data_IF_057263338169
#
_entry.id   IF_057263338169
#
_cell.length_a   1.000
_cell.length_b   1.000
_cell.length_c   1.000
_cell.angle_alpha   90.00
_cell.angle_beta   90.00
_cell.angle_gamma   90.00
#
_symmetry.space_group_name_H-M   'P 1'
#
loop_
_entity.id
_entity.type
_entity.pdbx_description
1 polymer ?
#
# COMPACT_ATOMS: atom_id res chain seq x y z
N UNK A 1 -15.17 22.64 -13.70
CA UNK A 1 -14.99 22.61 -15.12
C UNK A 1 -15.65 21.68 -15.97
N UNK A 2 -15.79 20.94 -17.17
CA UNK A 2 -16.04 19.84 -17.81
C UNK A 2 -15.68 19.19 -18.58
N UNK A 3 -14.85 18.37 -18.38
CA UNK A 3 -14.02 17.35 -19.37
C UNK A 3 -14.61 16.18 -20.11
N UNK A 4 -14.57 15.83 -21.49
CA UNK A 4 -14.79 14.37 -22.09
C UNK A 4 -14.07 13.74 -22.17
N UNK A 5 -13.68 12.43 -22.17
CA UNK A 5 -12.69 11.67 -22.80
C UNK A 5 -13.07 10.45 -23.38
N UNK A 6 -12.92 10.10 -24.56
CA UNK A 6 -13.41 9.63 -25.38
C UNK A 6 -12.50 8.11 -25.67
N UNK A 7 -12.90 7.07 -25.55
CA UNK A 7 -12.13 5.83 -25.62
C UNK A 7 -12.57 5.15 -26.73
N UNK A 8 -11.93 4.16 -27.21
CA UNK A 8 -11.93 2.70 -28.06
C UNK A 8 -12.41 1.98 -27.40
N UNK A 9 -11.90 1.71 -26.06
CA UNK A 9 -12.41 0.52 -24.96
C UNK A 9 -11.77 1.26 -23.51
N UNK A 10 -13.03 1.21 -23.26
CA UNK A 10 -12.87 1.82 -21.65
C UNK A 10 -13.60 0.40 -20.47
N UNK A 11 -12.26 0.61 -19.73
CA UNK A 11 -12.66 -0.65 -18.23
C UNK A 11 -13.05 0.24 -17.44
N UNK A 12 -14.44 -0.70 -16.78
CA UNK A 12 -15.20 -0.02 -15.95
C UNK A 12 -15.09 -1.38 -15.22
N UNK A 13 -16.02 -1.40 -13.81
CA UNK A 13 -16.31 -3.07 -13.15
C UNK A 13 -16.75 -3.68 -13.14
N UNK A 14 -17.62 -3.50 -14.51
CA UNK A 14 -18.77 -4.65 -15.29
C UNK A 14 -17.91 -5.27 -16.41
N UNK A 15 -16.87 -4.29 -16.89
CA UNK A 15 -15.66 -5.06 -17.64
C UNK A 15 -15.98 -3.81 -18.94
N UNK A 16 -15.24 -4.24 -20.12
CA UNK A 16 -15.01 -3.57 -21.38
C UNK A 16 -15.92 -3.05 -21.88
N UNK A 17 -16.05 -1.69 -22.10
CA UNK A 17 -17.47 -1.22 -23.31
C UNK A 17 -16.54 -0.62 -24.28
N UNK A 18 -17.20 -0.96 -25.74
CA UNK A 18 -16.42 -0.20 -26.53
C UNK A 18 -16.84 1.58 -27.17
N UNK A 19 -16.49 2.20 -27.75
CA UNK A 19 -17.10 3.08 -28.59
C UNK A 19 -17.72 4.04 -27.04
N UNK A 20 -17.00 4.27 -25.76
CA UNK A 20 -17.56 5.30 -24.92
C UNK A 20 -17.00 6.14 -24.38
N UNK A 21 -17.59 7.13 -24.19
CA UNK A 21 -16.51 8.48 -22.72
C UNK A 21 -16.67 8.80 -22.24
N UNK A 22 -16.29 9.38 -21.04
CA UNK A 22 -16.14 9.62 -19.56
C UNK A 22 -15.92 10.95 -19.90
N UNK A 23 -17.10 11.47 -19.26
CA UNK A 23 -17.61 12.99 -18.57
C UNK A 23 -17.23 13.58 -17.34
N UNK A 24 -16.16 14.09 -17.01
CA UNK A 24 -15.88 14.55 -15.85
C UNK A 24 -16.27 15.86 -15.11
N UNK A 25 -16.64 15.83 -14.23
CA UNK A 25 -17.05 17.41 -14.11
C UNK A 25 -16.89 17.74 -12.57
N UNK A 26 -16.27 18.71 -12.27
CA UNK A 26 -15.57 18.77 -11.27
C UNK A 26 -14.23 18.10 -10.11
N UNK A 27 -13.69 17.24 -10.97
CA UNK A 27 -12.82 16.06 -10.67
C UNK A 27 -13.46 15.07 -10.39
N UNK A 28 -14.75 15.11 -10.84
CA UNK A 28 -15.25 13.12 -10.70
C UNK A 28 -16.16 13.11 -11.70
N UNK A 29 -15.66 11.51 -12.08
CA UNK A 29 -16.78 11.16 -13.12
C UNK A 29 -18.49 11.46 -12.52
N UNK A 30 -19.08 12.02 -14.15
CA UNK A 30 -19.87 12.39 -13.59
C UNK A 30 -21.19 11.63 -14.40
N UNK A 31 -20.42 10.67 -15.67
CA UNK A 31 -21.17 9.94 -16.40
C UNK A 31 -20.29 9.17 -17.47
N UNK A 32 -20.50 7.76 -17.88
CA UNK A 32 -19.45 7.19 -18.83
C UNK A 32 -21.25 6.82 -19.88
N UNK A 33 -20.91 6.75 -20.99
CA UNK A 33 -22.19 7.05 -22.31
C UNK A 33 -21.25 6.53 -23.48
N UNK A 34 -22.25 5.85 -24.32
CA UNK A 34 -21.63 5.72 -25.33
C UNK A 34 -21.11 7.37 -26.57
N UNK A 35 -20.62 7.31 -27.11
CA UNK A 35 -20.22 7.76 -27.94
C UNK A 35 -20.98 8.51 -28.82
N UNK A 36 -21.84 9.88 -29.30
CA UNK A 36 -22.68 10.10 -29.89
C UNK A 36 -21.93 9.85 -31.49
N UNK A 37 -23.18 9.46 -32.26
CA UNK A 37 -23.14 9.22 -33.73
C UNK A 37 -22.39 9.79 -34.36
N UNK A 38 -21.73 9.87 -35.10
CA UNK A 38 -21.11 10.59 -35.77
C UNK A 38 -20.01 11.50 -35.42
N UNK A 39 -19.43 11.13 -34.23
CA UNK A 39 -18.03 11.44 -33.66
C UNK A 39 -16.83 10.32 -33.32
N UNK A 40 -16.40 11.13 -34.17
CA UNK A 40 -14.90 9.95 -34.97
C UNK A 40 -13.61 9.83 -33.86
N UNK A 41 -13.48 11.28 -33.23
CA UNK A 41 -12.24 11.08 -32.47
C UNK A 41 -12.36 10.38 -31.27
N UNK A 42 -10.99 9.88 -30.82
CA UNK A 42 -10.57 8.86 -30.02
C UNK A 42 -9.39 9.46 -28.86
N UNK A 43 -9.57 9.93 -27.84
CA UNK A 43 -8.61 10.30 -27.07
C UNK A 43 -7.33 9.02 -26.66
N UNK A 44 -8.39 8.24 -26.58
CA UNK A 44 -7.25 7.10 -25.76
C UNK A 44 -7.78 5.97 -26.91
N UNK A 45 -7.32 4.92 -27.04
CA UNK A 45 -6.96 3.60 -27.14
C UNK A 45 -8.14 2.50 -26.35
N UNK A 46 -7.27 2.69 -25.06
CA UNK A 46 -7.46 1.91 -23.60
C UNK A 46 -7.65 3.09 -22.58
N UNK A 47 -8.97 3.33 -22.54
CA UNK A 47 -9.07 3.94 -20.97
C UNK A 47 -9.51 3.37 -20.14
N UNK A 48 -8.28 3.06 -18.42
CA UNK A 48 -8.41 2.55 -17.73
C UNK A 48 -8.94 3.22 -15.87
N UNK A 49 -9.20 2.64 -15.34
CA UNK A 49 -9.11 3.33 -13.76
C UNK A 49 -7.20 3.68 -13.84
N UNK A 50 -7.09 4.27 -12.94
CA UNK A 50 -5.77 4.86 -12.74
C UNK A 50 -5.36 3.88 -11.83
N UNK A 51 -3.73 3.09 -11.58
CA UNK A 51 -3.07 2.13 -10.72
C UNK A 51 -3.20 2.89 -9.20
N UNK A 52 -3.37 2.12 -8.08
CA UNK A 52 -3.16 2.68 -6.86
C UNK A 52 -1.93 1.42 -6.28
N UNK A 53 -0.91 2.31 -6.73
CA UNK A 53 0.59 1.35 -5.95
C UNK A 53 0.70 1.57 -4.19
N UNK A 54 0.16 0.27 -3.76
CA UNK A 54 -0.01 0.40 -2.27
C UNK A 54 1.37 -0.39 -1.40
N UNK A 55 2.64 -0.55 -1.98
CA UNK A 55 3.84 -0.55 -1.58
C UNK A 55 4.68 -0.27 -2.22
N UNK A 56 5.53 0.69 -2.16
CA UNK A 56 6.50 1.37 -2.59
C UNK A 56 7.16 2.14 -2.34
N UNK A 57 8.84 2.23 -1.96
CA UNK A 57 9.66 2.78 -1.28
C UNK A 57 10.32 3.79 -2.02
N UNK A 58 10.67 3.82 -3.42
CA UNK A 58 11.36 4.57 -4.07
C UNK A 58 11.40 4.37 -5.82
N UNK A 59 11.92 5.27 -5.93
CA UNK A 59 11.87 5.16 -7.93
C UNK A 59 12.24 6.72 -8.51
N UNK A 60 12.73 7.13 -9.47
CA UNK A 60 13.41 8.16 -10.33
C UNK A 60 14.88 8.64 -9.41
N UNK A 61 15.35 7.60 -8.68
CA UNK A 61 16.73 8.08 -8.49
C UNK A 61 16.83 8.61 -6.79
N UNK A 62 15.33 8.68 -6.20
CA UNK A 62 15.24 9.13 -5.03
C UNK A 62 14.34 7.72 -4.06
N UNK A 63 14.24 8.00 -2.75
CA UNK A 63 13.83 6.90 -1.74
C UNK A 63 12.96 8.01 -0.84
N UNK A 64 11.86 7.32 -0.37
CA UNK A 64 11.06 7.82 0.39
C UNK A 64 11.81 8.31 2.16
N UNK A 65 12.41 7.23 2.49
CA UNK A 65 13.10 8.00 3.43
C UNK A 65 13.60 8.87 3.62
N UNK A 66 14.33 9.54 2.32
CA UNK A 66 15.50 10.43 2.15
C UNK A 66 14.37 11.54 2.57
N UNK A 67 15.44 12.57 3.13
CA UNK A 67 15.18 13.74 3.87
C UNK A 67 15.05 15.15 3.10
N UNK A 68 15.11 14.67 1.70
CA UNK A 68 14.68 16.21 1.21
C UNK A 68 13.34 16.47 1.01
N UNK A 69 13.29 18.19 0.63
CA UNK A 69 11.57 17.90 0.79
C UNK A 69 11.02 18.04 -0.18
N UNK A 70 11.64 17.57 -1.42
CA UNK A 70 11.02 17.55 -2.80
C UNK A 70 10.89 15.76 -3.24
N UNK A 71 11.20 15.19 -2.43
CA UNK A 71 11.00 13.79 -2.81
C UNK A 71 10.14 12.90 -3.35
N UNK A 72 8.69 13.29 -1.98
CA UNK A 72 7.53 13.16 -2.16
C UNK A 72 6.68 13.32 -3.54
N UNK A 73 7.00 14.57 -3.97
CA UNK A 73 6.68 15.62 -5.10
C UNK A 73 7.28 14.32 -6.50
N UNK A 74 8.44 14.02 -6.47
CA UNK A 74 9.43 13.59 -7.51
C UNK A 74 8.84 12.44 -7.42
N UNK A 75 8.30 11.48 -6.64
CA UNK A 75 7.73 10.38 -6.69
C UNK A 75 6.71 10.27 -7.11
N UNK A 76 5.44 10.94 -6.13
CA UNK A 76 4.10 11.01 -6.98
C UNK A 76 3.99 11.19 -8.28
N UNK A 77 5.14 12.13 -9.38
CA UNK A 77 4.69 12.88 -10.46
C UNK A 77 5.80 11.20 -11.30
N UNK A 78 6.71 10.97 -10.96
CA UNK A 78 6.98 9.16 -11.47
C UNK A 78 5.94 8.19 -11.81
N UNK A 79 5.53 7.62 -10.10
CA UNK A 79 4.51 7.46 -10.29
C UNK A 79 3.24 7.91 -11.00
N UNK A 80 2.61 9.28 -11.41
CA UNK A 80 1.80 9.35 -12.34
C UNK A 80 2.09 9.02 -13.78
N UNK A 81 3.48 9.21 -13.79
CA UNK A 81 3.86 8.73 -15.50
C UNK A 81 3.94 6.87 -16.06
N UNK A 82 3.86 6.42 -14.72
CA UNK A 82 3.44 4.86 -14.39
C UNK A 82 1.81 4.33 -14.83
N UNK A 83 1.07 5.55 -14.87
CA UNK A 83 -0.35 5.04 -14.90
C UNK A 83 -0.99 5.27 -13.34
N UNK A 84 0.29 5.52 -12.46
CA UNK A 84 -0.96 5.47 -10.73
C UNK A 84 -0.93 6.37 -10.63
N UNK A 85 -2.48 6.61 -9.98
CA UNK A 85 -3.38 7.60 -9.45
C UNK A 85 -2.91 8.03 -7.94
N UNK A 86 -2.76 7.04 -7.44
CA UNK A 86 -2.73 6.88 -5.82
C UNK A 86 -2.04 5.70 -5.32
N UNK A 87 -1.13 6.47 -4.54
CA UNK A 87 -0.01 5.42 -3.66
C UNK A 87 0.19 5.85 -1.87
N UNK A 88 1.15 4.68 -1.62
CA UNK A 88 0.98 4.57 -0.28
C UNK A 88 2.59 4.43 -0.26
N UNK A 89 3.23 5.81 0.29
CA UNK A 89 4.64 6.23 0.26
C UNK A 89 5.01 4.77 1.39
N UNK A 90 6.09 4.05 1.38
CA UNK A 90 6.48 2.73 2.06
C UNK A 90 7.80 3.22 3.02
N UNK A 91 7.58 3.30 3.77
CA UNK A 91 8.87 3.29 4.80
C UNK A 91 10.13 2.07 4.79
N UNK A 92 10.88 1.34 5.52
CA UNK A 92 11.89 0.78 5.40
C UNK A 92 12.18 0.63 7.00
N UNK A 93 13.01 -0.54 7.19
CA UNK A 93 13.39 -0.78 8.79
C UNK A 93 14.27 0.11 8.96
N UNK A 94 14.46 0.81 9.67
CA UNK A 94 15.53 2.01 9.96
C UNK A 94 15.58 2.37 11.22
N UNK A 95 15.96 3.32 11.78
CA UNK A 95 16.20 4.14 13.21
C UNK A 95 14.72 4.78 13.50
N UNK A 96 14.45 4.62 14.78
CA UNK A 96 12.96 4.74 15.16
C UNK A 96 12.65 6.56 14.71
N UNK A 97 13.68 7.21 14.82
CA UNK A 97 13.48 8.71 14.95
C UNK A 97 13.58 8.97 13.44
N UNK A 98 14.16 8.47 12.06
CA UNK A 98 14.32 7.93 11.24
C UNK A 98 12.79 7.60 10.41
N UNK A 99 12.16 7.15 10.70
CA UNK A 99 10.62 6.42 10.32
C UNK A 99 10.05 7.86 11.30
N UNK A 100 10.25 8.19 12.33
CA UNK A 100 9.15 9.30 12.73
C UNK A 100 8.95 10.21 11.75
N UNK A 101 10.38 10.96 11.45
CA UNK A 101 10.77 11.94 10.04
C UNK A 101 9.86 11.37 9.32
N UNK A 102 9.98 10.40 8.48
CA UNK A 102 9.62 9.92 7.39
C UNK A 102 8.04 9.73 7.58
N UNK A 103 7.31 9.15 8.26
CA UNK A 103 5.76 8.94 8.66
C UNK A 103 5.05 10.32 8.59
N UNK A 104 6.05 12.05 9.40
CA UNK A 104 5.78 12.65 9.32
C UNK A 104 5.55 13.68 8.17
N UNK A 105 6.67 13.63 6.93
CA UNK A 105 6.71 14.54 6.10
C UNK A 105 5.50 13.45 5.13
N UNK A 106 5.48 12.42 5.15
CA UNK A 106 3.96 11.68 4.91
C UNK A 106 3.06 12.38 5.18
N UNK A 107 2.50 12.42 6.37
CA UNK A 107 1.19 12.92 6.83
C UNK A 107 1.16 14.21 6.32
N UNK A 108 2.02 15.21 6.13
CA UNK A 108 1.82 16.26 5.57
C UNK A 108 1.72 16.89 3.91
N UNK A 109 2.24 15.59 3.79
CA UNK A 109 2.20 15.62 2.03
C UNK A 109 0.95 15.22 1.63
N UNK A 110 0.36 14.36 2.75
CA UNK A 110 -1.14 13.43 2.10
C UNK A 110 -1.87 15.01 2.67
N UNK A 111 -1.74 15.86 3.55
CA UNK A 111 -2.80 16.71 4.21
C UNK A 111 -2.94 17.59 3.10
N UNK A 112 -1.48 18.37 2.77
CA UNK A 112 -1.61 19.46 1.89
C UNK A 112 -1.81 19.14 0.17
N UNK A 113 -1.78 17.87 -0.15
CA UNK A 113 -2.01 17.92 -1.84
C UNK A 113 -0.66 17.50 -2.18
N UNK A 114 -0.75 18.15 -3.70
CA UNK A 114 0.55 18.47 -4.42
C UNK A 114 0.45 17.39 -5.82
N UNK A 115 1.50 17.80 -6.70
CA UNK A 115 1.41 16.88 -8.00
C UNK A 115 1.82 16.04 -8.17
N UNK A 116 0.94 14.68 -9.42
CA UNK A 116 1.53 13.63 -9.42
C UNK A 116 0.48 13.03 -8.71
N UNK A 117 0.55 11.42 -8.67
CA UNK A 117 -0.07 10.83 -7.67
C UNK A 117 -0.46 11.25 -6.54
N UNK A 118 -1.99 10.39 -6.04
CA UNK A 118 -2.31 11.52 -4.64
C UNK A 118 -1.35 10.37 -3.87
N UNK A 119 -0.78 10.76 -2.59
CA UNK A 119 -0.78 10.19 -1.33
C UNK A 119 -1.81 9.90 -0.65
N UNK A 120 -2.39 8.28 -0.34
CA UNK A 120 -3.57 8.12 0.64
C UNK A 120 -2.88 7.77 1.59
N UNK A 121 -1.31 8.10 2.36
CA UNK A 121 -1.20 7.65 3.80
C UNK A 121 0.17 7.06 3.75
N UNK A 122 0.71 6.84 4.83
CA UNK A 122 1.74 5.78 4.83
C UNK A 122 1.56 4.21 4.88
N UNK A 123 2.58 3.65 4.15
CA UNK A 123 2.94 2.46 5.03
C UNK A 123 4.38 2.10 5.88
N UNK A 124 4.11 1.23 6.32
CA UNK A 124 5.11 1.02 7.53
C UNK A 124 5.46 -0.33 7.69
N UNK A 125 6.63 -0.63 6.88
CA UNK A 125 7.62 -1.74 6.37
C UNK A 125 8.40 -2.46 7.17
N UNK A 126 8.35 -2.70 8.42
CA UNK A 126 8.88 -2.76 9.97
C UNK A 126 8.75 -1.91 10.91
N UNK A 127 9.17 -1.96 11.91
CA UNK A 127 10.68 -2.90 11.75
C UNK A 127 10.33 -4.08 13.17
N UNK A 128 9.23 -4.39 12.77
CA UNK A 128 8.57 -5.82 13.49
C UNK A 128 8.78 -6.71 13.19
N UNK A 129 10.02 -7.47 12.46
CA UNK A 129 9.96 -8.56 11.72
C UNK A 129 10.87 -9.55 12.79
N UNK A 130 11.50 -10.84 11.98
CA UNK A 130 12.24 -11.79 12.58
C UNK A 130 13.48 -11.96 11.75
N UNK A 131 14.24 -12.18 11.97
CA UNK A 131 15.85 -12.38 11.36
C UNK A 131 15.74 -13.40 10.25
N UNK A 132 14.78 -14.45 10.49
CA UNK A 132 15.22 -15.79 9.66
C UNK A 132 14.93 -15.64 7.84
N UNK A 133 13.83 -14.54 7.82
CA UNK A 133 13.33 -14.23 6.60
C UNK A 133 13.50 -12.89 6.33
N UNK A 134 14.33 -11.73 6.75
CA UNK A 134 14.33 -10.57 6.94
C UNK A 134 14.71 -9.64 5.44
N UNK A 135 14.97 -10.34 4.64
CA UNK A 135 15.55 -9.98 3.45
C UNK A 135 16.31 -8.73 3.47
N UNK A 136 16.32 -7.55 3.04
CA UNK A 136 16.95 -6.56 2.57
C UNK A 136 16.98 -5.59 4.02
N UNK A 137 16.13 -6.10 4.89
CA UNK A 137 15.81 -5.54 6.37
C UNK A 137 16.93 -5.89 7.20
N UNK A 138 17.72 -4.38 8.27
CA UNK A 138 18.92 -4.80 8.97
C UNK A 138 18.02 -4.93 10.14
N UNK A 139 18.65 -6.25 10.51
CA UNK A 139 18.20 -6.79 11.86
C UNK A 139 18.37 -6.58 13.26
N UNK A 140 19.21 -6.00 13.15
CA UNK A 140 19.75 -5.05 14.09
C UNK A 140 19.22 -3.87 14.97
N UNK A 141 18.04 -3.42 13.94
CA UNK A 141 17.30 -2.69 13.86
C UNK A 141 15.79 -3.01 14.20
N UNK A 142 15.63 -4.32 14.49
CA UNK A 142 14.10 -4.86 14.75
C UNK A 142 13.75 -4.89 16.44
N UNK A 143 12.57 -4.32 15.98
CA UNK A 143 11.61 -3.84 17.18
C UNK A 143 10.59 -4.69 17.94
N UNK A 144 10.34 -5.16 19.04
CA UNK A 144 9.20 -5.72 19.43
C UNK A 144 8.30 -4.77 19.40
N UNK A 145 7.19 -5.63 19.66
CA UNK A 145 5.48 -5.25 19.40
C UNK A 145 5.44 -4.42 21.10
N UNK A 146 5.32 -2.91 20.85
CA UNK A 146 4.88 -2.73 22.22
C UNK A 146 3.30 -1.30 21.71
N UNK A 147 2.40 -1.72 22.49
CA UNK A 147 1.10 -0.95 22.09
C UNK A 147 1.45 0.41 22.06
N UNK A 148 2.38 0.98 23.03
CA UNK A 148 2.65 2.60 23.46
C UNK A 148 3.53 2.69 22.15
N UNK A 149 4.19 2.02 21.67
CA UNK A 149 5.21 2.25 20.29
C UNK A 149 4.02 2.67 18.97
N UNK A 150 3.42 2.00 19.23
CA UNK A 150 2.72 1.85 17.95
C UNK A 150 1.53 2.72 17.78
N UNK A 151 1.02 3.02 18.96
CA UNK A 151 0.55 4.64 19.31
C UNK A 151 0.65 5.63 18.92
N UNK A 152 2.29 6.02 19.12
CA UNK A 152 3.30 6.94 19.11
C UNK A 152 3.30 6.82 17.49
N UNK A 153 3.12 6.07 16.55
CA UNK A 153 4.00 6.04 15.17
C UNK A 153 2.37 6.43 14.15
N UNK A 154 1.38 6.27 15.11
CA UNK A 154 -0.11 6.50 14.83
C UNK A 154 -0.16 8.14 14.69
N UNK A 155 0.40 8.74 16.19
CA UNK A 155 0.23 9.77 16.73
C UNK A 155 1.12 10.98 15.63
N UNK A 156 2.82 10.43 15.30
CA UNK A 156 3.98 11.12 14.17
C UNK A 156 3.15 11.39 13.07
N UNK A 157 2.57 10.00 12.59
CA UNK A 157 1.83 10.02 11.26
C UNK A 157 0.05 10.85 11.31
N UNK A 158 -0.03 11.45 12.21
CA UNK A 158 -0.99 12.70 12.44
C UNK A 158 -2.91 11.53 11.16
N UNK A 159 -2.41 9.91 12.08
CA UNK A 159 -3.23 9.01 12.03
C UNK A 159 -3.28 9.23 10.16
N UNK A 160 -2.20 9.59 9.31
CA UNK A 160 -2.28 9.01 7.80
C UNK A 160 -1.82 7.57 7.62
N UNK A 161 -0.78 7.09 9.02
CA UNK A 161 -0.54 5.90 9.08
C UNK A 161 -1.67 4.71 8.24
N UNK A 162 -1.37 3.94 6.97
CA UNK A 162 -2.55 3.06 6.68
C UNK A 162 -2.49 1.71 6.91
N UNK A 163 -0.94 1.61 6.81
CA UNK A 163 -0.90 -0.13 7.05
C UNK A 163 0.69 -0.07 7.33
N UNK A 164 0.61 -1.58 9.02
CA UNK A 164 1.29 -1.86 9.06
C UNK A 164 2.12 -3.11 9.17
N UNK A 165 3.13 -3.44 8.30
CA UNK A 165 3.51 -5.04 8.22
C UNK A 165 4.22 -5.48 9.25
N UNK A 166 4.07 -6.75 9.84
CA UNK A 166 4.41 -7.26 11.05
C UNK A 166 4.77 -8.59 11.04
N UNK A 167 5.90 -9.48 11.44
CA UNK A 167 5.86 -10.87 11.57
C UNK A 167 5.36 -11.29 12.35
N UNK A 168 4.06 -12.32 11.85
CA UNK A 168 2.81 -13.17 13.39
C UNK A 168 3.55 -13.64 14.43
N UNK A 169 4.62 -14.18 14.03
CA UNK A 169 4.87 -15.07 15.25
C UNK A 169 5.69 -14.16 16.84
N UNK A 170 6.45 -12.63 15.98
CA UNK A 170 6.55 -12.19 16.98
C UNK A 170 5.57 -12.22 18.49
N UNK A 171 6.34 -11.98 19.54
CA UNK A 171 5.78 -11.87 21.02
C UNK A 171 4.37 -10.52 20.68
N UNK A 172 3.59 -10.79 21.26
CA UNK A 172 2.64 -9.93 21.89
C UNK A 172 1.64 -9.09 20.10
N UNK A 173 2.23 -10.74 18.64
CA UNK A 173 1.64 -9.71 17.67
C UNK A 173 0.18 -10.19 17.82
N UNK A 174 -0.40 -11.14 17.97
CA UNK A 174 -1.77 -10.64 17.90
C UNK A 174 -2.68 -9.64 18.37
N UNK A 175 -1.87 -9.44 19.80
CA UNK A 175 -2.61 -8.19 20.51
C UNK A 175 -2.27 -6.55 20.02
N UNK A 176 -1.33 -6.59 19.09
CA UNK A 176 -0.60 -5.52 18.59
C UNK A 176 -1.73 -5.50 17.06
N UNK A 177 -2.50 -6.36 16.41
CA UNK A 177 -3.08 -6.61 15.09
C UNK A 177 -4.68 -5.81 15.37
N UNK A 178 -4.77 -6.62 16.80
CA UNK A 178 -6.49 -5.88 16.95
C UNK A 178 -6.43 -4.81 17.42
N UNK A 179 -5.49 -4.27 18.01
CA UNK A 179 -4.82 -2.90 18.70
C UNK A 179 -4.93 -2.35 17.62
N UNK A 180 -4.18 -2.23 16.22
CA UNK A 180 -3.73 -1.45 15.06
C UNK A 180 -5.07 -1.35 14.31
N UNK A 181 -6.02 -2.77 14.36
CA UNK A 181 -7.30 -2.86 13.59
C UNK A 181 -8.44 -1.98 14.19
N UNK A 182 -8.05 -1.98 15.36
CA UNK A 182 -9.00 -0.77 16.32
C UNK A 182 -9.00 0.61 15.77
N UNK A 183 -7.76 0.96 15.51
CA UNK A 183 -7.49 2.21 15.21
C UNK A 183 -7.19 2.86 13.67
N UNK A 184 -7.63 1.63 13.16
CA UNK A 184 -8.46 1.39 11.39
C UNK A 184 -6.72 1.48 10.45
N UNK A 185 -5.83 1.02 10.82
CA UNK A 185 -5.00 0.55 10.15
C UNK A 185 -4.76 -1.04 10.13
N UNK A 186 -4.51 -0.72 8.53
CA UNK A 186 -4.55 -2.69 8.12
C UNK A 186 -3.06 -3.27 8.60
N UNK A 187 -3.09 -4.34 8.89
CA UNK A 187 -2.13 -5.28 9.08
C UNK A 187 -1.66 -5.94 8.04
N UNK A 188 -0.36 -6.13 7.62
CA UNK A 188 -0.14 -7.07 6.53
C UNK A 188 0.85 -7.98 6.88
N UNK A 189 1.14 -8.91 6.38
CA UNK A 189 1.92 -9.96 7.35
C UNK A 189 2.94 -10.48 6.36
N UNK A 190 4.18 -9.98 6.86
CA UNK A 190 5.27 -10.48 5.85
C UNK A 190 6.75 -10.38 6.83
N UNK A 191 8.09 -10.93 6.15
CA UNK A 191 9.33 -10.68 6.58
C UNK A 191 9.34 -11.61 7.90
N UNK A 192 8.85 -13.13 7.96
CA UNK A 192 8.57 -13.90 9.04
C UNK A 192 8.44 -15.26 8.83
N UNK A 193 8.68 -16.04 9.50
CA UNK A 193 9.52 -17.62 9.41
C UNK A 193 8.12 -18.33 10.52
N UNK A 194 7.16 -17.22 10.14
CA UNK A 194 6.26 -17.85 11.02
C UNK A 194 5.43 -19.15 10.13
N UNK A 195 4.71 -20.48 10.85
CA UNK A 195 4.07 -21.27 10.37
C UNK A 195 2.71 -21.21 9.94
N UNK A 196 2.09 -22.20 9.27
CA UNK A 196 0.90 -22.10 8.43
C UNK A 196 -0.15 -21.13 9.70
N UNK A 197 -0.13 -22.30 10.78
CA UNK A 197 -1.13 -22.26 12.02
C UNK A 197 -0.71 -20.73 12.66
N UNK A 198 0.18 -20.26 12.73
CA UNK A 198 0.54 -18.78 13.16
C UNK A 198 0.06 -17.81 12.22
N UNK A 199 0.09 -17.70 11.06
CA UNK A 199 -0.19 -17.02 10.04
C UNK A 199 -1.82 -16.96 9.95
N UNK A 200 -2.77 -18.10 10.27
CA UNK A 200 -3.81 -18.18 10.26
C UNK A 200 -4.64 -17.76 11.66
N UNK A 201 -3.99 -18.15 12.85
CA UNK A 201 -4.15 -17.03 14.12
C UNK A 201 -4.14 -16.04 13.74
N UNK A 202 -2.97 -15.10 13.32
CA UNK A 202 -3.25 -13.54 12.91
C UNK A 202 -4.45 -13.39 11.87
N UNK A 203 -4.30 -13.96 10.87
CA UNK A 203 -5.66 -13.52 10.22
C UNK A 203 -6.77 -13.85 10.94
N UNK A 204 -7.15 -14.75 12.01
CA UNK A 204 -8.26 -14.66 12.96
C UNK A 204 -8.50 -13.22 13.92
N UNK A 205 -6.87 -12.54 14.50
CA UNK A 205 -6.75 -11.47 14.77
C UNK A 205 -7.53 -10.54 14.05
N UNK A 206 -7.39 -10.38 12.93
CA UNK A 206 -7.74 -9.03 11.82
C UNK A 206 -6.33 -8.88 10.85
N UNK A 207 -5.58 -9.47 10.54
CA UNK A 207 -4.65 -9.12 9.97
C UNK A 207 -5.30 -9.04 8.45
N UNK A 208 -4.82 -8.03 7.69
CA UNK A 208 -5.78 -8.12 6.08
C UNK A 208 -4.90 -8.78 4.54
N UNK A 209 -3.60 -9.57 4.85
CA UNK A 209 -3.42 -10.12 3.97
C UNK A 209 -1.67 -10.38 4.12
N UNK A 210 -1.01 -10.88 2.92
CA UNK A 210 0.10 -11.05 3.06
C UNK A 210 0.93 -9.40 2.16
N UNK A 211 2.46 -9.38 2.80
CA UNK A 211 3.11 -8.67 2.11
C UNK A 211 3.86 -8.94 1.21
N UNK A 212 3.96 -9.01 -0.12
CA UNK A 212 4.40 -9.11 -1.36
C UNK A 212 4.50 -11.06 -1.49
N UNK A 213 3.57 -11.77 -1.61
CA UNK A 213 3.32 -13.42 -1.41
C UNK A 213 4.47 -13.56 -2.01
N UNK A 214 4.90 -14.79 -1.09
CA UNK A 214 6.18 -15.49 -1.50
C UNK A 214 7.54 -14.69 -0.68
N UNK A 215 7.87 -13.50 -1.24
CA UNK A 215 9.25 -12.76 -0.62
C UNK A 215 9.51 -12.70 0.69
N UNK A 216 10.13 -12.86 1.28
CA UNK A 216 10.09 -12.63 2.60
C UNK A 216 9.64 -13.41 3.51
N UNK A 217 8.99 -14.88 3.42
CA UNK A 217 8.62 -15.55 4.26
C UNK A 217 8.57 -17.44 4.11
N UNK A 218 7.84 -17.73 4.72
CA UNK A 218 7.66 -19.22 4.89
C UNK A 218 7.39 -19.97 3.44
N UNK A 219 8.20 -20.58 2.89
CA UNK A 219 7.55 -21.49 1.52
C UNK A 219 6.82 -22.40 1.25
N UNK A 220 5.82 -22.59 -0.16
CA UNK A 220 4.94 -24.14 0.59
C UNK A 220 5.69 -25.04 0.19
N UNK A 221 5.27 -25.94 1.47
CA UNK A 221 5.69 -27.83 1.51
C UNK A 221 4.46 -28.39 2.07
N UNK A 222 4.14 -29.64 1.49
CA UNK A 222 2.88 -30.61 1.17
C UNK A 222 2.57 -30.92 2.71
N UNK A 223 3.42 -30.91 3.54
CA UNK A 223 3.03 -31.44 5.38
C UNK A 223 2.96 -30.14 5.99
N UNK A 224 3.61 -29.25 5.85
CA UNK A 224 3.91 -27.64 6.71
C UNK A 224 3.98 -26.25 5.62
N UNK A 225 2.69 -26.29 5.16
CA UNK A 225 2.23 -24.85 4.29
C UNK A 225 2.70 -23.99 4.03
N UNK A 226 2.96 -23.43 5.68
CA UNK A 226 3.62 -21.64 5.65
C UNK A 226 2.76 -20.89 5.48
N UNK A 227 3.16 -19.93 5.69
CA UNK A 227 2.87 -18.40 5.05
C UNK A 227 2.01 -18.23 3.78
N UNK A 228 3.09 -18.87 2.65
CA UNK A 228 2.05 -18.90 1.34
C UNK A 228 1.27 -19.73 1.21
N UNK A 229 1.56 -20.77 2.05
CA UNK A 229 0.71 -22.20 2.04
C UNK A 229 -0.96 -21.14 2.68
N UNK A 230 -0.66 -20.75 3.56
CA UNK A 230 -1.87 -19.73 4.40
C UNK A 230 -2.11 -18.53 3.43
N UNK A 231 -1.76 -17.95 2.71
CA UNK A 231 -2.11 -16.78 1.84
C UNK A 231 -2.87 -17.66 0.96
N UNK A 232 -2.28 -18.34 -0.07
CA UNK A 232 -2.91 -18.81 -1.05
C UNK A 232 -4.30 -19.56 -0.68
N UNK A 233 -4.58 -19.73 0.44
CA UNK A 233 -5.88 -20.84 0.37
C UNK A 233 -7.00 -20.26 1.91
N UNK A 234 -6.17 -19.25 2.43
CA UNK A 234 -7.43 -18.12 3.32
C UNK A 234 -7.98 -16.84 2.25
N UNK A 235 -9.27 -16.83 2.20
CA UNK A 235 -9.67 -15.32 1.48
C UNK A 235 -10.02 -14.22 2.47
N UNK A 236 -9.11 -14.15 3.34
CA UNK A 236 -8.53 -12.93 4.04
C UNK A 236 -7.56 -12.12 3.97
N UNK A 237 -6.67 -13.05 3.00
CA UNK A 237 -5.59 -13.02 1.97
C UNK A 237 -5.21 -11.71 1.40
#
# INVERSE_FOLDING_TARGET
>A
MTHVLRARRLLTEEGWLDDHQLRIADGVIAAIEPIPVGVTERDAELLCPAYIDTHVHGGAGVDVMDDAPDVLDKLAMHKAREGVGSWLPTTVTAPLNTIHAALKRIAQRCQRGGPGAQVLGSYLEGPYFTPQNKGAHPPELFRELEIAELDQLIAVSQHTLRVVALAPEKEGALQAIRHLKQQNVRVMLGHSAATWQQTRAAFDAGADGLVHCYNGMTGLHHREPGMVGAGLTDKRA
#
